data_IF_401019025886
#
_entry.id   IF_401019025886
#
_cell.length_a   1.000
_cell.length_b   1.000
_cell.length_c   1.000
_cell.angle_alpha   90.00
_cell.angle_beta   90.00
_cell.angle_gamma   90.00
#
_symmetry.space_group_name_H-M   'P 1'
#
loop_
_entity.id
_entity.type
_entity.pdbx_description
1 polymer ?
#
# COMPACT_ATOMS: atom_id res chain seq x y z
N UNK A 1 10.64 -36.46 -25.68
CA UNK A 1 9.37 -35.97 -25.78
C UNK A 1 9.29 -34.57 -25.66
N UNK A 2 9.84 -33.51 -26.09
CA UNK A 2 9.64 -31.82 -25.63
C UNK A 2 8.08 -31.59 -25.74
N UNK A 3 7.61 -31.39 -24.61
CA UNK A 3 6.01 -30.97 -24.62
C UNK A 3 5.90 -29.57 -24.81
N UNK A 4 5.82 -28.88 -25.86
CA UNK A 4 5.40 -27.50 -26.17
C UNK A 4 4.53 -27.31 -25.00
N UNK A 5 4.55 -26.33 -24.38
CA UNK A 5 3.65 -25.31 -23.72
C UNK A 5 3.24 -24.67 -24.63
N UNK A 6 1.71 -24.51 -25.28
CA UNK A 6 0.97 -23.66 -25.64
C UNK A 6 1.19 -22.61 -24.38
N UNK A 7 1.91 -21.33 -24.87
CA UNK A 7 1.48 -20.00 -24.51
C UNK A 7 0.68 -18.87 -25.21
N UNK A 8 -0.65 -19.54 -24.63
CA UNK A 8 -1.87 -18.67 -25.03
C UNK A 8 -1.64 -17.18 -24.81
N UNK A 9 -0.77 -16.64 -26.13
CA UNK A 9 -0.75 -14.95 -26.02
C UNK A 9 -2.48 -14.49 -26.18
N UNK A 10 -3.09 -14.42 -24.94
CA UNK A 10 -4.42 -14.07 -25.22
C UNK A 10 -4.06 -12.75 -24.34
N UNK A 11 -4.86 -11.72 -24.53
CA UNK A 11 -4.77 -10.52 -23.80
C UNK A 11 -5.22 -10.97 -21.86
N UNK A 12 -4.09 -10.72 -21.33
CA UNK A 12 -3.51 -10.55 -20.26
C UNK A 12 -3.88 -9.31 -19.54
N UNK A 13 -4.30 -8.64 -19.81
CA UNK A 13 -4.36 -7.34 -19.13
C UNK A 13 -5.66 -7.09 -17.96
N UNK A 14 -5.45 -6.29 -17.15
CA UNK A 14 -6.79 -6.49 -16.20
C UNK A 14 -7.89 -5.26 -17.14
N UNK A 15 -8.57 -6.11 -17.47
CA UNK A 15 -10.23 -4.94 -18.30
C UNK A 15 -9.82 -4.70 -19.39
N UNK A 16 -9.69 -3.50 -19.52
CA UNK A 16 -9.29 -2.57 -20.08
C UNK A 16 -8.34 -1.92 -20.88
N UNK A 17 -7.73 -2.10 -19.64
CA UNK A 17 -6.12 -1.25 -19.03
C UNK A 17 -5.21 -2.32 -19.57
N UNK A 18 -4.20 -1.44 -19.50
CA UNK A 18 -2.61 -1.88 -20.10
C UNK A 18 -1.78 -2.70 -18.99
N UNK A 19 -2.65 -2.68 -18.03
CA UNK A 19 -1.86 -3.42 -16.90
C UNK A 19 -1.75 -4.66 -17.02
N UNK A 20 -0.67 -5.38 -16.80
CA UNK A 20 -0.64 -6.97 -16.38
C UNK A 20 -1.57 -7.53 -15.68
N UNK A 21 -1.41 -8.64 -15.48
CA UNK A 21 -2.27 -9.71 -14.66
C UNK A 21 -1.31 -9.70 -13.60
N UNK A 22 -2.64 -9.93 -12.45
CA UNK A 22 -1.91 -9.69 -10.98
C UNK A 22 -1.28 -10.46 -10.68
N UNK A 23 -0.77 -11.98 -11.06
CA UNK A 23 0.32 -12.84 -11.24
C UNK A 23 1.37 -12.47 -11.90
N UNK A 24 1.41 -12.13 -12.55
CA UNK A 24 2.83 -11.06 -13.64
C UNK A 24 3.11 -10.12 -12.64
N UNK A 25 2.28 -9.04 -12.00
CA UNK A 25 2.89 -7.83 -11.19
C UNK A 25 3.28 -8.06 -9.98
N UNK A 26 2.75 -9.45 -9.41
CA UNK A 26 3.11 -9.94 -8.17
C UNK A 26 5.08 -11.22 -8.42
N UNK A 27 4.71 -11.66 -9.45
CA UNK A 27 6.68 -12.34 -10.06
C UNK A 27 7.34 -11.48 -10.68
N UNK A 28 6.92 -9.64 -11.05
CA UNK A 28 7.93 -9.35 -11.35
C UNK A 28 9.06 -8.63 -10.33
N UNK A 29 10.00 -8.64 -10.34
CA UNK A 29 11.30 -8.06 -9.71
C UNK A 29 10.87 -6.43 -9.11
N UNK A 30 11.02 -5.85 -8.32
CA UNK A 30 10.84 -4.67 -8.27
C UNK A 30 11.75 -3.58 -8.59
N UNK A 31 12.71 -4.29 -8.87
CA UNK A 31 13.99 -3.09 -9.63
C UNK A 31 14.30 -2.70 -11.23
N UNK A 32 12.86 -3.86 -12.11
CA UNK A 32 12.93 -3.44 -13.57
C UNK A 32 11.56 -2.93 -14.03
N UNK A 33 10.48 -3.17 -13.48
CA UNK A 33 9.35 -2.37 -13.87
C UNK A 33 8.84 -1.11 -12.78
N UNK A 34 9.85 -0.79 -12.21
CA UNK A 34 8.93 0.37 -11.09
C UNK A 34 8.94 1.43 -11.15
N UNK A 35 7.56 2.51 -11.82
CA UNK A 35 8.13 3.81 -11.75
C UNK A 35 8.87 4.17 -10.20
N UNK A 36 9.88 5.10 -10.85
CA UNK A 36 10.76 5.28 -9.33
C UNK A 36 9.94 5.96 -8.25
N UNK A 37 10.28 5.59 -7.05
CA UNK A 37 9.77 6.41 -5.86
C UNK A 37 9.84 7.72 -5.72
N UNK A 38 8.94 9.09 -6.49
CA UNK A 38 9.67 9.97 -7.20
C UNK A 38 9.95 10.90 -5.97
N UNK A 39 10.22 10.27 -4.65
CA UNK A 39 10.32 11.64 -3.57
C UNK A 39 11.50 10.99 -2.79
N UNK A 40 12.24 11.86 -2.74
CA UNK A 40 13.11 11.59 -0.94
C UNK A 40 12.62 11.92 -0.21
N UNK A 41 12.24 11.39 0.80
CA UNK A 41 11.82 12.50 2.29
C UNK A 41 12.87 12.24 3.18
N UNK A 42 13.88 13.06 3.62
CA UNK A 42 14.14 12.95 4.66
C UNK A 42 14.15 12.27 5.96
N UNK A 43 12.97 12.11 6.51
CA UNK A 43 11.51 11.62 7.38
C UNK A 43 11.84 10.01 6.93
N UNK A 44 11.77 9.67 5.80
CA UNK A 44 11.46 7.99 5.02
C UNK A 44 12.94 7.25 4.95
N UNK A 45 14.03 8.37 4.63
CA UNK A 45 15.62 8.36 4.63
C UNK A 45 16.19 7.81 6.04
N UNK A 46 15.19 7.53 7.17
CA UNK A 46 15.82 7.77 8.59
C UNK A 46 15.79 6.35 8.80
N UNK A 47 16.34 5.50 8.76
CA UNK A 47 16.20 4.33 9.87
C UNK A 47 15.77 4.36 11.57
N UNK A 48 14.71 4.85 11.79
CA UNK A 48 14.30 4.79 13.17
C UNK A 48 14.58 3.77 13.82
N UNK A 49 15.91 3.73 15.20
CA UNK A 49 15.85 2.83 16.27
C UNK A 49 14.70 2.67 16.94
N UNK A 50 14.02 1.85 17.68
CA UNK A 50 13.08 1.84 18.56
C UNK A 50 13.90 1.83 19.76
N UNK A 51 13.24 3.16 20.48
CA UNK A 51 14.34 3.67 22.01
C UNK A 51 12.83 3.32 22.54
N UNK A 52 12.76 2.66 23.75
CA UNK A 52 11.75 2.25 24.79
C UNK A 52 12.36 3.44 25.99
N UNK A 53 12.29 4.56 25.49
CA UNK A 53 12.14 5.79 26.31
C UNK A 53 10.88 6.22 27.18
N UNK A 54 11.40 6.27 28.50
CA UNK A 54 9.91 6.25 29.70
C UNK A 54 9.41 7.57 29.52
N UNK A 55 10.34 8.79 28.74
CA UNK A 55 10.05 10.16 29.17
C UNK A 55 9.84 10.39 27.14
N UNK A 56 8.80 11.36 27.34
CA UNK A 56 8.03 11.60 25.92
C UNK A 56 9.10 12.53 25.08
N UNK A 57 9.44 11.73 23.77
CA UNK A 57 10.84 12.82 23.21
C UNK A 57 9.55 13.74 22.11
N UNK A 58 9.72 15.45 22.33
CA UNK A 58 9.30 16.17 21.71
C UNK A 58 9.61 16.43 20.06
N UNK A 59 10.87 15.57 19.63
CA UNK A 59 11.35 16.03 18.71
C UNK A 59 10.58 14.66 18.01
N UNK A 60 10.52 13.42 17.89
CA UNK A 60 9.53 12.48 17.28
C UNK A 60 7.62 13.23 17.28
N UNK A 61 7.35 13.70 18.37
CA UNK A 61 6.31 14.50 18.65
C UNK A 61 6.22 15.77 17.22
N UNK A 62 7.04 16.19 16.93
CA UNK A 62 6.81 17.39 15.70
C UNK A 62 6.86 16.91 14.69
N UNK A 63 7.05 15.29 14.49
CA UNK A 63 6.85 14.53 13.09
C UNK A 63 4.72 14.60 12.83
N UNK A 64 4.11 14.31 14.03
CA UNK A 64 3.10 14.70 13.64
C UNK A 64 2.15 15.64 13.58
N UNK A 65 1.00 15.95 13.08
CA UNK A 65 0.41 17.19 12.28
C UNK A 65 -0.48 17.36 13.27
N UNK A 66 -0.18 16.74 14.67
CA UNK A 66 -1.41 17.44 15.93
C UNK A 66 -1.14 18.65 16.08
N UNK A 67 -2.15 19.62 16.59
CA UNK A 67 -2.02 20.61 17.63
C UNK A 67 -2.21 20.39 18.90
N UNK A 68 -0.44 20.17 19.53
CA UNK A 68 -0.05 20.20 20.66
C UNK A 68 0.03 21.31 21.45
N UNK A 69 -0.02 21.95 20.96
CA UNK A 69 -0.01 23.31 21.73
C UNK A 69 -1.35 23.93 22.45
N UNK A 70 -2.48 23.44 21.89
CA UNK A 70 -4.12 23.71 22.22
C UNK A 70 -4.40 22.66 22.72
N UNK A 71 -3.87 21.15 22.73
CA UNK A 71 -4.86 20.02 22.90
C UNK A 71 -3.93 18.90 23.49
N UNK A 72 -3.66 18.08 24.22
CA UNK A 72 -3.63 16.69 25.16
C UNK A 72 -4.21 16.38 23.86
N UNK A 73 -3.17 15.36 23.20
CA UNK A 73 -4.14 14.11 22.82
C UNK A 73 -4.08 12.55 23.20
N UNK A 74 -4.32 12.25 23.80
CA UNK A 74 -4.54 10.93 24.75
C UNK A 74 -5.26 10.27 24.19
N UNK A 75 -5.78 10.36 23.02
CA UNK A 75 -6.55 8.66 22.28
C UNK A 75 -6.67 8.37 21.32
N UNK A 76 -5.06 8.37 21.00
CA UNK A 76 -4.51 7.87 19.38
C UNK A 76 -5.06 6.55 19.17
N UNK A 77 -6.01 5.63 19.95
CA UNK A 77 -6.25 4.64 19.37
C UNK A 77 -7.42 4.52 18.57
N UNK A 78 -7.98 5.72 19.01
CA UNK A 78 -9.43 5.74 17.94
C UNK A 78 -9.49 6.08 16.63
N UNK A 79 -8.68 7.28 16.14
CA UNK A 79 -8.60 7.46 14.37
C UNK A 79 -6.79 7.51 14.27
N UNK A 80 -6.15 6.95 15.21
CA UNK A 80 -4.78 7.61 14.89
C UNK A 80 -4.45 9.28 15.19
N UNK A 81 -2.64 9.32 14.66
CA UNK A 81 -2.72 10.59 14.30
C UNK A 81 -1.64 10.74 13.33
N UNK A 82 -2.03 11.21 12.18
CA UNK A 82 -1.37 11.29 10.47
C UNK A 82 -0.31 11.68 10.95
N UNK A 83 1.03 11.26 10.46
CA UNK A 83 3.14 11.49 10.26
C UNK A 83 2.49 12.67 9.22
N UNK A 84 2.96 14.11 9.23
CA UNK A 84 3.68 15.07 8.02
C UNK A 84 3.96 14.39 6.97
N UNK A 85 4.99 13.08 6.77
CA UNK A 85 5.33 12.47 5.97
C UNK A 85 4.15 11.64 4.96
N UNK A 86 3.23 11.26 5.97
CA UNK A 86 1.84 10.75 5.67
C UNK A 86 1.28 11.83 4.33
N UNK A 87 0.99 12.48 5.49
CA UNK A 87 0.04 13.50 4.72
C UNK A 87 0.61 14.19 3.38
N UNK A 88 2.29 14.59 3.14
CA UNK A 88 2.88 14.84 2.20
C UNK A 88 3.01 13.62 1.26
N UNK A 89 3.15 12.60 1.41
CA UNK A 89 3.02 11.36 0.73
C UNK A 89 1.53 11.62 -0.03
N UNK A 90 0.62 11.51 0.47
CA UNK A 90 -1.05 11.35 0.10
C UNK A 90 -0.93 12.36 -1.04
N UNK A 91 -0.62 13.56 -0.50
CA UNK A 91 -0.74 14.89 -1.19
C UNK A 91 -0.64 14.92 -2.63
N UNK A 92 1.14 14.37 -2.66
CA UNK A 92 1.97 13.88 -3.82
C UNK A 92 1.09 13.05 -4.55
N UNK A 93 0.72 11.72 -4.35
CA UNK A 93 -0.18 10.65 -4.68
C UNK A 93 -0.97 11.34 -5.56
N UNK A 94 -1.70 12.21 -4.60
CA UNK A 94 -3.39 12.64 -5.14
C UNK A 94 -3.04 13.84 -6.53
N UNK A 95 -1.60 14.29 -6.38
CA UNK A 95 -1.56 15.60 -7.33
C UNK A 95 -0.70 14.90 -8.91
N UNK A 96 0.28 13.74 -8.69
CA UNK A 96 0.61 13.01 -10.06
C UNK A 96 -0.84 12.19 -10.39
N UNK A 97 -1.80 11.33 -9.43
CA UNK A 97 -3.25 10.98 -10.19
C UNK A 97 -3.80 11.76 -11.22
N UNK A 98 -4.00 12.77 -10.44
CA UNK A 98 -4.71 14.79 -11.31
C UNK A 98 -4.06 15.34 -12.42
N UNK A 99 -2.61 15.04 -12.43
CA UNK A 99 -2.02 15.52 -13.41
C UNK A 99 -2.22 14.64 -14.87
N UNK A 100 -2.31 13.27 -14.52
CA UNK A 100 -2.60 12.57 -15.65
C UNK A 100 -3.41 11.09 -15.22
N UNK A 101 -5.12 11.12 -15.06
CA UNK A 101 -5.58 10.45 -14.66
C UNK A 101 -5.39 9.07 -15.32
N UNK A 102 -5.63 8.90 -17.16
CA UNK A 102 -5.95 8.06 -18.00
C UNK A 102 -4.30 7.37 -17.43
N UNK A 103 -2.92 7.97 -17.80
CA UNK A 103 -1.73 7.03 -17.31
C UNK A 103 -1.74 6.50 -16.21
N UNK A 104 -1.99 7.36 -15.18
CA UNK A 104 -1.96 6.86 -13.68
C UNK A 104 -2.79 5.52 -13.06
N UNK A 105 -4.39 6.03 -13.83
CA UNK A 105 -4.97 4.65 -13.19
C UNK A 105 -4.69 3.33 -14.19
N UNK A 106 -4.31 3.58 -15.96
CA UNK A 106 -4.14 2.59 -16.46
C UNK A 106 -3.12 1.56 -16.29
N UNK A 107 -1.22 2.53 -15.98
CA UNK A 107 -0.43 2.07 -15.80
C UNK A 107 0.63 2.32 -14.50
N UNK A 108 -0.39 2.60 -13.50
CA UNK A 108 1.30 3.37 -12.40
C UNK A 108 0.23 2.41 -11.74
N UNK A 109 -1.31 2.81 -11.31
CA UNK A 109 -1.51 2.43 -9.73
C UNK A 109 -1.34 0.86 -9.39
N UNK A 110 -1.39 0.09 -10.20
CA UNK A 110 -1.54 -1.63 -9.71
C UNK A 110 0.43 -2.13 -9.40
N UNK A 111 1.05 -1.22 -10.40
CA UNK A 111 2.49 -1.75 -9.95
C UNK A 111 2.30 -1.09 -8.73
N UNK A 112 2.14 0.30 -8.11
CA UNK A 112 2.56 1.44 -7.17
C UNK A 112 1.77 0.26 -6.22
N UNK A 113 0.20 -0.39 -6.42
CA UNK A 113 -0.44 -1.21 -4.82
C UNK A 113 0.66 -2.03 -4.54
N UNK A 114 0.67 -3.12 -5.86
CA UNK A 114 1.50 -4.36 -5.57
C UNK A 114 2.85 -4.03 -4.82
N UNK A 115 3.50 -2.80 -5.15
CA UNK A 115 4.78 -2.88 -4.51
C UNK A 115 4.49 -2.42 -2.75
N UNK A 116 3.51 -1.55 -2.66
CA UNK A 116 2.72 -1.59 -0.90
C UNK A 116 2.30 -2.41 -0.46
N UNK A 117 1.91 -3.56 -1.15
CA UNK A 117 1.62 -4.61 -0.62
C UNK A 117 2.49 -5.79 -0.16
N UNK A 118 4.04 -6.02 -1.29
CA UNK A 118 5.05 -6.43 -0.86
C UNK A 118 6.23 -5.85 -0.04
N UNK A 119 5.75 -4.50 0.35
CA UNK A 119 6.49 -4.12 1.46
C UNK A 119 5.58 -4.27 2.38
N UNK A 120 4.01 -4.01 2.53
CA UNK A 120 3.69 -4.64 3.92
C UNK A 120 3.85 -5.85 4.56
N UNK A 121 4.02 -6.79 3.50
CA UNK A 121 4.35 -8.20 3.70
C UNK A 121 5.82 -8.49 4.45
N UNK A 122 6.09 -7.93 3.72
CA UNK A 122 7.67 -7.24 4.61
C UNK A 122 7.54 -6.94 5.89
N UNK A 123 7.25 -6.18 6.05
CA UNK A 123 7.30 -5.33 7.25
C UNK A 123 6.19 -6.01 8.33
N UNK A 124 5.22 -7.02 8.56
CA UNK A 124 4.25 -8.10 8.97
C UNK A 124 4.93 -9.58 8.99
N UNK A 125 5.98 -9.76 8.31
CA UNK A 125 6.32 -10.85 8.05
C UNK A 125 5.85 -12.00 7.62
N UNK A 126 4.76 -11.41 6.53
CA UNK A 126 4.18 -12.72 5.29
C UNK A 126 4.99 -13.41 4.40
N UNK A 127 4.84 -14.07 3.92
CA UNK A 127 6.03 -15.22 2.88
C UNK A 127 5.10 -14.80 1.72
N UNK A 128 3.86 -14.69 1.66
CA UNK A 128 3.27 -14.49 -0.09
C UNK A 128 2.59 -13.39 -0.01
N UNK A 129 3.11 -12.11 -0.61
CA UNK A 129 2.89 -11.14 -0.71
C UNK A 129 1.02 -11.22 -1.30
N UNK A 130 0.85 -12.00 -2.34
CA UNK A 130 -0.36 -12.41 -2.95
C UNK A 130 -1.36 -12.87 -2.03
N UNK A 131 -1.42 -13.20 -0.98
CA UNK A 131 -2.24 -13.31 -0.22
C UNK A 131 -2.87 -12.70 0.84
N UNK A 132 -2.01 -11.36 0.40
CA UNK A 132 -2.63 -9.70 1.16
C UNK A 132 -3.62 -9.17 0.38
N UNK A 133 -4.40 -8.36 0.85
CA UNK A 133 -5.47 -7.21 0.38
C UNK A 133 -5.67 -6.05 1.06
N UNK A 134 -5.49 -4.85 0.78
CA UNK A 134 -5.11 -3.44 1.06
C UNK A 134 -7.23 -3.49 1.31
N UNK A 135 -7.41 -3.25 2.43
CA UNK A 135 -8.77 -2.72 2.21
C UNK A 135 -8.63 -1.14 2.91
N UNK A 136 -10.45 -1.01 2.70
CA UNK A 136 -10.51 1.03 3.30
C UNK A 136 -10.38 0.55 4.98
N UNK A 137 -10.53 -0.51 5.81
CA UNK A 137 -10.59 -0.04 7.03
C UNK A 137 -11.10 -1.38 7.92
N UNK A 138 -11.06 -1.64 9.48
CA UNK A 138 -11.35 -2.92 9.43
C UNK A 138 -12.31 -3.53 9.15
N UNK A 139 -13.87 -2.77 9.59
CA UNK A 139 -14.88 -2.66 9.23
C UNK A 139 -15.25 -3.73 8.27
N UNK A 140 -14.85 -2.78 6.98
CA UNK A 140 -14.31 -3.76 5.52
C UNK A 140 -14.35 -4.99 5.62
N UNK A 141 -13.00 -5.08 5.93
CA UNK A 141 -12.69 -6.61 6.07
C UNK A 141 -13.09 -7.55 6.88
N UNK A 142 -14.18 -7.29 8.44
CA UNK A 142 -15.16 -7.83 8.57
C UNK A 142 -16.14 -8.21 7.94
N UNK A 143 -16.84 -7.50 6.73
CA UNK A 143 -17.94 -7.22 6.07
C UNK A 143 -17.52 -8.11 5.08
N UNK A 144 -16.60 -8.39 4.49
CA UNK A 144 -15.66 -9.27 3.50
C UNK A 144 -16.14 -10.59 3.47
N UNK A 145 -15.50 -10.87 4.54
CA UNK A 145 -15.20 -12.40 5.00
C UNK A 145 -16.63 -12.81 5.81
N UNK A 146 -18.10 -11.95 6.17
CA UNK A 146 -18.99 -12.47 6.70
C UNK A 146 -19.68 -12.84 5.17
N UNK A 147 -19.98 -12.47 4.14
CA UNK A 147 -20.73 -12.20 2.82
C UNK A 147 -20.03 -13.60 2.03
N UNK A 148 -18.52 -13.44 1.98
CA UNK A 148 -18.23 -15.04 1.22
C UNK A 148 -18.31 -16.25 2.16
N UNK A 149 -18.91 -16.39 3.50
CA UNK A 149 -19.38 -17.55 4.63
C UNK A 149 -20.79 -17.71 3.80
N UNK A 150 -21.70 -16.68 4.06
CA UNK A 150 -22.86 -16.69 3.51
C UNK A 150 -23.41 -17.27 2.05
N UNK A 151 -22.39 -16.90 0.91
CA UNK A 151 -22.62 -17.29 -0.42
C UNK A 151 -21.88 -19.00 -0.28
N UNK A 152 -21.07 -19.21 0.65
CA UNK A 152 -20.84 -21.12 0.31
C UNK A 152 -21.79 -21.49 1.34
N UNK A 153 -22.42 -21.13 1.69
CA UNK A 153 -23.55 -22.19 2.92
C UNK A 153 -24.80 -21.93 2.16
N UNK A 154 -25.01 -21.63 1.18
CA UNK A 154 -26.08 -21.31 0.39
C UNK A 154 -26.18 -22.37 -0.65
N UNK A 155 -24.88 -23.00 -1.01
CA UNK A 155 -24.89 -24.75 -1.97
C UNK A 155 -24.73 -25.91 -0.73
#
# INVERSE_FOLDING_TARGET
MFSSSASSSGYEAFGSFHTPSTSSLFGQDDAESDPPVVWESNVASQRLQLQTNSVADASNRSLFALNLQKWTYLNHGAFGAPTKVAIEAAARWRAQADAQPLNFNDRELFPLVVRAIKAFAGFVGVSKPETLVLLPNASAGLHSVRRCKEDAASD
#
